data_IF_747729370605
#
_entry.id   IF_747729370605
#
_cell.length_a   1.000
_cell.length_b   1.000
_cell.length_c   1.000
_cell.angle_alpha   90.00
_cell.angle_beta   90.00
_cell.angle_gamma   90.00
#
_symmetry.space_group_name_H-M   'P 1'
#
loop_
_entity.id
_entity.type
_entity.pdbx_description
1 polymer ?
#
# COMPACT_ATOMS: atom_id res chain seq x y z
N UNK A 1 66.36 25.24 -35.54
CA UNK A 1 65.02 25.39 -34.41
C UNK A 1 63.95 24.43 -34.43
N UNK A 2 64.29 23.50 -33.30
CA UNK A 2 63.40 22.61 -33.58
C UNK A 2 62.11 22.35 -33.18
N UNK A 3 60.99 21.63 -33.66
CA UNK A 3 59.73 21.66 -33.61
C UNK A 3 59.76 20.75 -33.05
N UNK A 4 58.77 20.70 -31.66
CA UNK A 4 58.50 19.57 -30.68
C UNK A 4 56.94 19.71 -31.13
N UNK A 5 56.34 17.74 -31.14
CA UNK A 5 55.37 17.36 -31.58
C UNK A 5 54.57 17.76 -30.38
N UNK A 6 53.43 18.27 -30.62
CA UNK A 6 52.29 18.62 -29.08
C UNK A 6 51.45 17.37 -29.59
N UNK A 7 51.83 16.39 -28.28
CA UNK A 7 50.93 15.49 -27.79
C UNK A 7 49.15 15.70 -27.58
N UNK A 8 48.24 15.67 -28.33
CA UNK A 8 47.13 15.82 -28.01
C UNK A 8 46.53 14.59 -26.65
N UNK A 9 46.85 15.04 -25.39
CA UNK A 9 46.26 14.13 -24.80
C UNK A 9 44.63 13.98 -24.67
N UNK A 10 43.77 13.42 -25.23
CA UNK A 10 42.41 12.88 -25.42
C UNK A 10 41.88 12.37 -23.90
N UNK A 11 41.37 13.35 -23.35
CA UNK A 11 41.12 12.23 -21.68
C UNK A 11 39.90 12.28 -21.93
N UNK A 12 39.38 10.47 -22.12
CA UNK A 12 38.63 9.96 -22.39
C UNK A 12 37.69 10.21 -21.03
N UNK A 13 36.94 11.34 -20.94
CA UNK A 13 35.26 10.92 -19.87
C UNK A 13 34.60 9.82 -20.31
N UNK A 14 35.05 8.61 -19.86
CA UNK A 14 34.18 7.58 -19.60
C UNK A 14 32.97 8.35 -19.29
N UNK A 15 31.99 8.03 -20.28
CA UNK A 15 30.57 8.22 -20.30
C UNK A 15 29.80 7.41 -19.26
N UNK A 16 29.84 7.52 -18.19
CA UNK A 16 29.16 6.70 -17.22
C UNK A 16 27.84 6.20 -17.42
N UNK A 17 27.46 5.85 -18.35
CA UNK A 17 26.02 5.23 -18.76
C UNK A 17 25.14 5.98 -17.50
N UNK A 18 24.19 6.79 -17.49
CA UNK A 18 22.96 6.91 -16.33
C UNK A 18 22.17 5.58 -15.40
N UNK A 19 22.72 5.30 -14.53
CA UNK A 19 21.77 4.24 -14.11
C UNK A 19 20.33 4.09 -13.99
N UNK A 20 19.68 3.14 -14.44
CA UNK A 20 18.77 2.68 -14.45
C UNK A 20 18.06 3.91 -13.64
N UNK A 21 16.57 4.07 -13.69
CA UNK A 21 16.21 4.57 -12.58
C UNK A 21 14.98 3.40 -12.06
N UNK A 22 14.78 3.28 -11.17
CA UNK A 22 13.89 2.47 -10.29
C UNK A 22 13.27 1.82 -10.99
N UNK A 23 11.85 2.66 -11.70
CA UNK A 23 10.84 2.17 -12.51
C UNK A 23 11.15 1.14 -13.91
N UNK A 24 12.39 1.78 -14.52
CA UNK A 24 13.03 1.40 -15.69
C UNK A 24 13.55 0.01 -15.29
N UNK A 25 14.20 -0.20 -14.02
CA UNK A 25 14.49 -2.11 -13.18
C UNK A 25 13.45 -2.65 -13.17
N UNK A 26 12.37 -2.16 -12.14
CA UNK A 26 11.04 -3.17 -12.63
C UNK A 26 10.33 -3.23 -13.40
N UNK A 27 10.70 -2.95 -14.58
CA UNK A 27 9.93 -2.88 -16.11
C UNK A 27 10.91 -4.16 -17.03
N UNK A 28 12.13 -4.27 -16.84
CA UNK A 28 13.03 -4.83 -17.57
C UNK A 28 12.79 -6.37 -16.48
N UNK A 29 12.70 -6.34 -15.19
CA UNK A 29 12.77 -7.77 -14.24
C UNK A 29 11.48 -8.02 -14.38
N UNK A 30 10.31 -7.00 -14.58
CA UNK A 30 8.89 -8.03 -14.87
C UNK A 30 8.08 -8.43 -16.01
N UNK A 31 8.95 -8.03 -17.07
CA UNK A 31 8.58 -7.93 -18.36
C UNK A 31 8.59 -9.47 -18.55
N UNK A 32 7.35 -10.27 -19.87
CA UNK A 32 7.51 -11.21 -20.22
C UNK A 32 8.75 -12.54 -20.28
N UNK A 33 9.86 -11.80 -20.93
CA UNK A 33 10.83 -12.54 -21.50
C UNK A 33 12.44 -11.45 -20.47
N UNK A 34 12.15 -11.25 -19.57
CA UNK A 34 12.62 -10.72 -18.29
C UNK A 34 14.42 -11.72 -18.40
N UNK A 35 15.23 -10.75 -18.29
CA UNK A 35 16.79 -11.35 -18.68
C UNK A 35 17.12 -12.18 -17.36
N UNK A 36 17.93 -12.97 -17.40
CA UNK A 36 18.64 -13.95 -16.15
C UNK A 36 19.50 -12.93 -15.52
N UNK A 37 20.58 -12.84 -16.75
CA UNK A 37 21.64 -11.73 -16.16
C UNK A 37 21.11 -10.23 -15.54
N UNK A 38 20.47 -9.98 -16.36
CA UNK A 38 19.66 -8.25 -15.85
C UNK A 38 19.17 -8.52 -14.68
N UNK A 39 18.39 -9.73 -14.09
CA UNK A 39 17.52 -9.56 -12.88
C UNK A 39 18.80 -10.26 -11.77
N UNK A 40 19.55 -10.78 -12.17
CA UNK A 40 20.92 -11.27 -11.17
C UNK A 40 21.32 -10.26 -11.23
N UNK A 41 21.76 -9.08 -11.57
CA UNK A 41 22.53 -7.99 -11.41
C UNK A 41 22.01 -6.64 -10.88
N UNK A 42 20.29 -7.28 -10.59
CA UNK A 42 19.80 -5.77 -10.35
C UNK A 42 18.85 -6.57 -8.98
N UNK A 43 19.37 -7.68 -8.42
CA UNK A 43 18.53 -8.24 -7.41
C UNK A 43 19.76 -7.99 -6.19
N UNK A 44 19.16 -8.00 -4.62
CA UNK A 44 20.05 -8.17 -3.77
C UNK A 44 19.04 -8.20 -2.51
N UNK A 45 19.63 -8.26 -1.33
CA UNK A 45 18.58 -8.34 -0.04
C UNK A 45 18.13 -9.13 0.01
N UNK A 46 16.45 -9.66 0.27
CA UNK A 46 15.65 -10.41 0.46
C UNK A 46 15.44 -10.99 -0.60
N UNK A 47 15.67 -10.19 -1.97
CA UNK A 47 14.95 -10.47 -3.12
C UNK A 47 16.04 -11.33 -3.89
N UNK A 48 15.57 -12.27 -4.33
CA UNK A 48 16.46 -13.43 -5.24
C UNK A 48 16.51 -13.85 -6.27
N UNK A 49 15.88 -12.78 -7.60
CA UNK A 49 15.81 -13.00 -8.41
C UNK A 49 14.20 -13.46 -8.82
N UNK A 50 13.43 -13.34 -7.69
CA UNK A 50 12.05 -14.77 -7.47
C UNK A 50 11.23 -13.86 -6.18
N UNK A 51 9.97 -13.53 -7.04
CA UNK A 51 9.18 -13.66 -8.47
C UNK A 51 10.01 -12.52 -9.29
N UNK A 52 9.93 -12.83 -10.97
CA UNK A 52 10.13 -12.28 -11.87
C UNK A 52 9.20 -12.01 -12.90
N UNK A 53 9.31 -11.51 -14.05
CA UNK A 53 8.66 -11.15 -14.81
C UNK A 53 8.23 -12.69 -15.57
N UNK A 54 9.41 -13.67 -15.45
CA UNK A 54 9.17 -14.83 -15.86
C UNK A 54 8.16 -15.69 -15.38
N UNK A 55 8.07 -15.61 -14.05
CA UNK A 55 6.73 -16.49 -13.29
C UNK A 55 5.65 -15.92 -13.49
N UNK A 56 5.19 -14.66 -14.28
CA UNK A 56 3.88 -14.37 -14.37
C UNK A 56 3.77 -14.67 -15.79
N UNK A 57 2.26 -14.93 -15.93
CA UNK A 57 1.41 -15.08 -17.38
C UNK A 57 2.09 -14.37 -18.51
N UNK A 58 1.67 -14.93 -19.67
CA UNK A 58 2.42 -13.80 -20.49
C UNK A 58 1.54 -12.73 -20.94
N UNK A 59 0.05 -13.29 -20.67
CA UNK A 59 -1.21 -12.28 -21.21
C UNK A 59 -1.11 -11.34 -19.80
N UNK A 60 -1.11 -11.60 -19.03
CA UNK A 60 -0.99 -10.97 -17.53
C UNK A 60 -0.42 -9.22 -17.94
N UNK A 61 -1.22 -8.42 -17.96
CA UNK A 61 -1.32 -6.72 -18.10
C UNK A 61 -0.24 -6.52 -16.48
N UNK A 62 0.22 -5.77 -16.82
CA UNK A 62 1.33 -5.06 -16.26
C UNK A 62 1.81 -3.05 -16.12
N UNK A 63 1.57 -2.93 -15.06
CA UNK A 63 1.62 -1.19 -14.90
C UNK A 63 2.80 -1.07 -13.41
N UNK A 64 3.44 0.24 -14.17
CA UNK A 64 4.22 0.38 -12.60
C UNK A 64 4.00 1.61 -12.34
N UNK A 65 4.37 2.27 -11.26
CA UNK A 65 4.22 3.77 -11.08
C UNK A 65 5.52 3.94 -9.75
N UNK A 66 6.15 5.10 -9.98
CA UNK A 66 7.19 4.97 -8.65
C UNK A 66 6.17 5.82 -7.83
N UNK A 67 6.67 5.48 -6.37
CA UNK A 67 5.52 5.80 -5.07
C UNK A 67 6.61 6.92 -4.49
N UNK A 68 8.20 6.68 -4.41
CA UNK A 68 8.86 7.14 -3.95
C UNK A 68 10.66 6.74 -4.42
N UNK A 69 11.17 7.68 -4.20
CA UNK A 69 12.72 7.93 -5.14
C UNK A 69 13.02 8.73 -3.82
N UNK A 70 14.41 8.53 -3.27
CA UNK A 70 15.09 9.20 -2.51
C UNK A 70 16.71 8.80 -2.95
N UNK A 71 17.35 9.11 -2.54
CA UNK A 71 19.03 9.25 -2.50
C UNK A 71 19.54 7.44 -2.87
N UNK A 72 19.13 6.84 -1.70
CA UNK A 72 19.56 5.62 -1.52
C UNK A 72 18.26 4.39 -1.64
N UNK A 73 17.28 4.87 -1.74
CA UNK A 73 16.09 3.91 -1.71
C UNK A 73 15.01 4.59 -2.41
N UNK A 74 14.05 3.48 -3.20
CA UNK A 74 12.79 3.70 -3.66
C UNK A 74 12.06 2.88 -3.86
N UNK A 75 10.79 3.12 -3.93
CA UNK A 75 9.57 1.98 -3.89
C UNK A 75 8.99 1.88 -5.39
N UNK A 76 8.13 1.32 -6.10
CA UNK A 76 7.60 1.19 -7.13
C UNK A 76 6.53 0.38 -6.96
N UNK A 77 5.26 0.70 -7.31
CA UNK A 77 4.40 -0.18 -7.53
C UNK A 77 4.08 -1.16 -8.33
N UNK A 78 3.76 -2.10 -8.80
CA UNK A 78 3.33 -3.17 -10.14
C UNK A 78 1.90 -3.69 -9.93
N UNK A 79 0.50 -3.36 -10.80
CA UNK A 79 -0.09 -3.53 -10.49
C UNK A 79 -0.04 -4.52 -11.71
N UNK A 80 -0.98 -6.07 -11.42
CA UNK A 80 -0.80 -6.66 -11.95
C UNK A 80 -2.20 -7.56 -12.41
N UNK A 81 -2.82 -7.67 -13.67
CA UNK A 81 -3.94 -7.43 -14.20
C UNK A 81 -4.59 -8.74 -15.17
N UNK A 82 -5.24 -9.60 -14.39
CA UNK A 82 -5.56 -10.49 -15.88
C UNK A 82 -7.11 -11.37 -15.50
N UNK A 83 -7.96 -10.93 -16.60
CA UNK A 83 -9.04 -10.93 -16.49
C UNK A 83 -9.71 -9.91 -14.80
N UNK A 84 -10.30 -10.88 -14.32
CA UNK A 84 -10.56 -10.63 -12.77
C UNK A 84 -9.67 -10.60 -11.55
N UNK A 85 -8.82 -10.62 -12.31
CA UNK A 85 -7.41 -11.18 -10.96
C UNK A 85 -6.67 -9.91 -11.25
N UNK A 86 -6.73 -9.08 -10.14
CA UNK A 86 -5.92 -8.09 -9.95
C UNK A 86 -5.33 -8.32 -8.56
N UNK A 87 -3.74 -7.85 -8.45
CA UNK A 87 -3.15 -7.89 -7.26
C UNK A 87 -1.66 -6.82 -7.71
N UNK A 88 -1.86 -5.77 -6.56
CA UNK A 88 -1.12 -4.70 -6.30
C UNK A 88 0.39 -4.91 -5.12
N UNK A 89 1.33 -5.31 -6.05
CA UNK A 89 2.69 -5.66 -5.43
C UNK A 89 3.71 -4.51 -5.27
N UNK A 90 4.58 -4.39 -4.16
CA UNK A 90 5.52 -3.10 -3.92
C UNK A 90 6.93 -3.40 -4.11
N UNK A 91 7.67 -3.23 -4.88
CA UNK A 91 8.96 -3.29 -5.26
C UNK A 91 9.43 -2.21 -4.68
N UNK A 92 10.60 -2.59 -3.61
CA UNK A 92 11.55 -1.81 -2.85
C UNK A 92 12.85 -1.52 -3.12
N UNK A 93 13.35 -1.12 -3.87
CA UNK A 93 14.89 -0.48 -4.97
C UNK A 93 16.05 -0.39 -3.22
N UNK A 94 17.21 -0.68 -3.77
CA UNK A 94 18.07 0.18 -2.46
C UNK A 94 19.24 0.39 -4.18
N UNK A 95 20.30 1.39 -3.93
CA UNK A 95 21.01 2.16 -4.75
C UNK A 95 22.29 1.62 -4.36
N UNK A 96 23.11 0.62 -4.68
CA UNK A 96 23.78 -0.50 -4.14
C UNK A 96 25.43 -0.21 -5.76
N UNK A 97 26.38 0.51 -5.41
CA UNK A 97 27.54 0.48 -6.03
C UNK A 97 27.04 1.69 -7.37
N UNK A 98 25.88 2.19 -7.08
CA UNK A 98 25.50 3.02 -8.33
C UNK A 98 24.18 3.08 -9.23
N UNK A 99 24.05 1.99 -8.71
CA UNK A 99 22.66 0.97 -9.65
C UNK A 99 21.94 0.77 -8.78
N UNK A 100 20.42 1.22 -9.19
CA UNK A 100 19.46 0.66 -8.28
C UNK A 100 19.28 -0.42 -8.60
N UNK A 101 18.76 -1.56 -7.55
CA UNK A 101 18.40 -3.13 -7.30
C UNK A 101 16.88 -3.40 -5.84
N UNK A 102 16.42 -4.40 -6.80
CA UNK A 102 15.44 -4.84 -6.28
C UNK A 102 16.24 -5.67 -4.99
N UNK A 103 15.54 -5.42 -3.43
CA UNK A 103 15.90 -5.43 -2.41
C UNK A 103 14.61 -6.39 -1.88
N UNK A 104 13.72 -6.11 -2.17
CA UNK A 104 12.63 -6.69 -1.24
C UNK A 104 11.33 -6.16 -2.58
N UNK A 105 9.66 -7.07 -1.63
CA UNK A 105 8.68 -6.89 -2.52
C UNK A 105 7.84 -7.13 -1.31
N UNK A 106 6.98 -5.87 -0.72
CA UNK A 106 5.58 -5.90 0.15
C UNK A 106 4.58 -6.48 -0.63
N UNK A 107 3.93 -6.80 -0.15
CA UNK A 107 2.49 -7.65 -0.08
C UNK A 107 1.59 -7.23 0.77
N UNK A 108 0.40 -7.43 0.99
CA UNK A 108 -0.63 -6.89 2.34
C UNK A 108 -0.49 -8.74 3.17
N UNK A 109 -0.06 -8.21 4.67
CA UNK A 109 -0.31 -9.68 5.53
C UNK A 109 -1.35 -9.96 4.94
N UNK A 110 -1.95 -11.53 5.26
CA UNK A 110 -3.11 -11.77 5.93
C UNK A 110 -4.90 -11.75 4.36
N UNK A 111 -3.80 -11.50 3.09
CA UNK A 111 -4.79 -11.18 2.13
C UNK A 111 -5.84 -12.72 1.42
N UNK A 112 -4.99 -13.77 2.18
CA UNK A 112 -5.48 -14.69 1.68
C UNK A 112 -6.38 -15.46 2.94
N UNK A 113 -6.05 -14.87 4.21
CA UNK A 113 -7.50 -15.40 5.10
C UNK A 113 -8.47 -14.41 4.68
N UNK A 114 -8.44 -12.78 4.56
CA UNK A 114 -9.66 -11.91 4.31
C UNK A 114 -10.09 -12.45 3.30
N UNK A 115 -9.09 -12.99 1.90
CA UNK A 115 -10.30 -13.30 0.80
C UNK A 115 -11.02 -14.99 1.15
N UNK A 116 -10.69 -15.45 2.16
CA UNK A 116 -11.17 -16.96 2.37
C UNK A 116 -12.60 -16.17 3.25
N UNK A 117 -12.85 -15.36 4.47
CA UNK A 117 -13.29 -14.86 5.06
C UNK A 117 -14.41 -14.23 4.19
N UNK A 118 -13.80 -13.44 3.16
CA UNK A 118 -15.33 -12.35 2.66
C UNK A 118 -15.75 -13.38 1.68
N UNK A 119 -15.16 -14.58 1.16
CA UNK A 119 -16.17 -15.05 0.59
C UNK A 119 -16.88 -16.48 0.74
N UNK A 120 -16.77 -16.74 2.22
CA UNK A 120 -17.51 -17.40 3.37
C UNK A 120 -18.82 -16.60 3.68
N UNK A 121 -18.52 -14.97 4.08
CA UNK A 121 -19.52 -14.39 4.38
C UNK A 121 -20.13 -14.07 3.29
N UNK A 122 -20.09 -13.64 2.05
CA UNK A 122 -20.97 -13.33 1.24
C UNK A 122 -21.58 -15.16 0.10
N UNK A 123 -20.98 -16.16 0.91
CA UNK A 123 -22.11 -17.45 0.68
C UNK A 123 -22.87 -17.67 1.38
N UNK A 124 -23.06 -16.93 2.34
CA UNK A 124 -24.40 -17.10 3.49
C UNK A 124 -25.82 -16.45 2.68
N UNK A 125 -26.46 -17.42 2.71
CA UNK A 125 -27.90 -16.93 2.44
C UNK A 125 -28.76 -15.56 3.43
N UNK A 126 -29.36 -14.81 2.63
CA UNK A 126 -30.22 -14.56 4.25
C UNK A 126 -30.38 -14.78 5.22
N UNK A 127 -31.35 -16.15 5.35
CA UNK A 127 -31.68 -16.79 6.28
C UNK A 127 -30.78 -17.52 7.18
N UNK A 128 -29.47 -17.79 6.16
CA UNK A 128 -28.33 -18.04 7.20
C UNK A 128 -27.67 -17.22 7.75
N UNK A 129 -27.72 -15.66 7.42
CA UNK A 129 -26.93 -14.91 8.09
C UNK A 129 -28.27 -14.40 9.65
N UNK A 130 -29.21 -14.77 9.03
CA UNK A 130 -30.42 -14.26 10.65
C UNK A 130 -29.80 -15.49 11.62
N UNK A 131 -29.41 -16.76 11.29
CA UNK A 131 -28.96 -17.54 12.32
C UNK A 131 -27.96 -17.32 12.97
N UNK A 132 -26.86 -16.71 11.95
CA UNK A 132 -25.28 -16.43 12.86
C UNK A 132 -25.94 -15.48 13.74
N UNK A 133 -26.54 -14.29 12.86
CA UNK A 133 -26.50 -13.17 14.44
C UNK A 133 -27.28 -13.42 15.74
N UNK A 134 -28.46 -14.81 15.32
CA UNK A 134 -28.91 -14.95 16.47
C UNK A 134 -28.33 -15.72 17.56
N UNK A 135 -26.97 -16.78 16.98
CA UNK A 135 -26.21 -17.50 17.34
C UNK A 135 -24.83 -16.48 18.44
N UNK A 136 -24.14 -15.60 17.34
CA UNK A 136 -23.49 -14.27 17.87
C UNK A 136 -24.17 -13.59 18.81
N UNK A 137 -25.63 -13.17 19.41
CA UNK A 137 -25.92 -12.71 20.48
C UNK A 137 -25.50 -13.70 21.75
N UNK A 138 -25.18 -14.89 22.03
CA UNK A 138 -24.83 -16.21 22.54
C UNK A 138 -23.13 -16.00 23.26
N UNK A 139 -22.74 -14.79 22.61
CA UNK A 139 -21.07 -14.37 22.71
C UNK A 139 -21.13 -13.22 23.37
N UNK A 140 -20.26 -13.10 24.56
CA UNK A 140 -20.13 -11.55 25.33
C UNK A 140 -19.16 -10.57 24.25
N UNK A 141 -18.57 -10.88 23.26
CA UNK A 141 -17.93 -9.93 22.30
C UNK A 141 -18.36 -10.66 20.80
N UNK A 142 -18.80 -10.76 20.08
CA UNK A 142 -19.33 -11.35 18.97
C UNK A 142 -18.42 -10.16 18.27
N UNK A 143 -18.24 -11.19 16.60
CA UNK A 143 -17.20 -9.68 15.87
C UNK A 143 -18.49 -8.89 15.43
N UNK A 144 -19.78 -9.33 14.58
CA UNK A 144 -21.04 -8.07 14.61
C UNK A 144 -22.17 -8.95 15.16
N UNK A 145 -23.25 -8.32 15.54
CA UNK A 145 -24.08 -7.92 16.26
C UNK A 145 -25.62 -7.99 15.88
N UNK A 146 -25.33 -6.85 14.61
CA UNK A 146 -26.80 -6.34 13.64
C UNK A 146 -26.05 -6.91 12.05
N UNK A 147 -27.44 -6.71 11.64
CA UNK A 147 -26.93 -6.93 10.25
C UNK A 147 -26.08 -6.15 9.10
N UNK A 148 -26.35 -4.60 10.05
CA UNK A 148 -25.46 -3.27 9.55
C UNK A 148 -24.16 -3.30 9.53
N UNK A 149 -23.88 -4.20 10.93
CA UNK A 149 -21.99 -4.40 11.03
C UNK A 149 -21.52 -5.82 10.57
N UNK A 150 -22.67 -6.75 10.73
CA UNK A 150 -22.25 -8.07 8.97
C UNK A 150 -21.72 -7.03 8.17
N UNK A 151 -22.90 -6.34 7.44
CA UNK A 151 -22.88 -5.95 5.85
C UNK A 151 -21.53 -4.54 5.77
N UNK A 152 -21.49 -3.82 7.31
CA UNK A 152 -20.02 -3.39 7.48
C UNK A 152 -18.91 -3.77 7.39
N UNK A 153 -18.36 -5.05 7.67
CA UNK A 153 -17.51 -6.36 7.57
C UNK A 153 -17.06 -6.30 6.25
N UNK A 154 -18.38 -6.83 5.83
CA UNK A 154 -18.62 -7.07 3.96
C UNK A 154 -17.53 -6.50 3.30
N UNK A 155 -18.28 -5.51 3.22
CA UNK A 155 -17.91 -4.22 2.31
C UNK A 155 -16.51 -3.58 2.73
N UNK A 156 -16.31 -3.85 3.82
CA UNK A 156 -15.05 -3.22 4.21
C UNK A 156 -13.43 -4.42 3.83
N UNK A 157 -14.39 -5.58 4.29
CA UNK A 157 -12.82 -6.35 3.45
C UNK A 157 -12.87 -6.33 1.68
N UNK A 158 -14.20 -6.26 1.22
CA UNK A 158 -14.26 -5.75 -0.41
C UNK A 158 -13.39 -4.67 -0.82
N UNK A 159 -13.57 -3.63 0.09
CA UNK A 159 -12.59 -2.40 -0.12
C UNK A 159 -11.09 -2.36 -0.21
N UNK A 160 -11.19 -3.05 1.65
CA UNK A 160 -9.24 -3.65 1.77
C UNK A 160 -8.72 -4.15 1.07
N UNK A 161 -9.16 -5.13 0.29
CA UNK A 161 -8.55 -6.28 -0.63
C UNK A 161 -9.00 -5.68 -2.28
N UNK A 162 -9.58 -4.69 -2.38
CA UNK A 162 -9.45 -3.88 -3.67
C UNK A 162 -8.00 -3.52 -4.17
N UNK A 163 -8.22 -3.11 -5.66
CA UNK A 163 -6.39 -2.47 -5.70
C UNK A 163 -6.77 -0.86 -5.47
N UNK A 164 -5.36 -0.67 -5.98
CA UNK A 164 -5.20 0.84 -4.88
C UNK A 164 -5.81 1.80 -5.61
N UNK A 165 -6.82 1.54 -7.10
CA UNK A 165 -7.42 2.79 -7.54
C UNK A 165 -8.66 2.82 -6.69
N UNK A 166 -9.47 1.19 -6.92
CA UNK A 166 -10.77 1.50 -6.15
C UNK A 166 -10.82 2.36 -4.45
N UNK A 167 -9.58 2.05 -4.29
CA UNK A 167 -9.40 2.82 -2.65
C UNK A 167 -9.17 4.26 -2.71
N UNK A 168 -8.66 4.43 -4.03
CA UNK A 168 -8.29 5.71 -4.38
C UNK A 168 -9.70 6.63 -4.50
N UNK A 169 -10.73 5.84 -5.47
CA UNK A 169 -11.94 6.04 -6.09
C UNK A 169 -13.13 6.27 -4.92
N UNK A 170 -12.86 5.42 -4.26
CA UNK A 170 -13.85 5.29 -2.47
C UNK A 170 -13.46 6.41 -1.84
N UNK A 171 -12.33 7.04 -1.68
CA UNK A 171 -11.91 8.25 -0.91
C UNK A 171 -12.61 9.75 -1.68
N UNK A 172 -12.40 9.55 -3.18
CA UNK A 172 -12.86 10.82 -3.88
C UNK A 172 -14.41 10.68 -3.84
N UNK A 173 -15.15 9.47 -4.00
CA UNK A 173 -16.56 9.87 -3.68
C UNK A 173 -17.43 10.37 -3.07
N UNK A 174 -16.32 9.66 -1.61
CA UNK A 174 -17.08 10.33 -0.45
C UNK A 174 -16.24 11.52 0.39
N UNK A 175 -15.59 11.89 -0.67
CA UNK A 175 -14.39 13.26 -0.26
C UNK A 175 -15.15 14.47 0.77
N UNK A 176 -16.26 14.73 0.63
CA UNK A 176 -17.01 15.65 1.81
C UNK A 176 -17.13 15.37 3.03
N UNK A 177 -17.39 13.70 3.01
CA UNK A 177 -17.85 13.16 4.56
C UNK A 177 -16.41 12.80 4.90
N UNK A 178 -15.61 12.43 4.51
CA UNK A 178 -14.00 12.31 4.98
C UNK A 178 -13.29 13.55 5.67
N UNK A 179 -13.63 14.52 5.01
CA UNK A 179 -13.14 15.80 5.37
C UNK A 179 -13.92 16.51 6.61
N UNK A 180 -15.21 16.23 6.82
CA UNK A 180 -15.62 16.47 8.32
C UNK A 180 -15.44 15.36 9.02
N UNK A 181 -15.07 14.16 8.87
CA UNK A 181 -14.55 13.12 9.51
C UNK A 181 -13.34 13.81 10.25
N UNK A 182 -12.59 14.21 9.16
CA UNK A 182 -10.99 14.77 9.62
C UNK A 182 -11.28 16.34 10.71
N UNK A 183 -12.21 16.83 10.32
CA UNK A 183 -12.68 17.86 11.56
C UNK A 183 -12.77 17.14 12.82
N UNK A 184 -14.20 16.64 12.60
CA UNK A 184 -14.02 16.02 14.21
C UNK A 184 -13.02 15.39 14.89
N UNK A 185 -12.17 14.66 14.34
CA UNK A 185 -10.95 13.78 14.38
C UNK A 185 -9.78 15.22 14.76
N UNK A 186 -9.49 16.15 14.32
CA UNK A 186 -8.79 17.26 14.85
C UNK A 186 -9.44 17.72 16.46
N UNK A 187 -10.65 18.07 16.27
CA UNK A 187 -11.31 18.54 17.88
C UNK A 187 -11.19 17.44 18.93
N UNK A 188 -11.60 16.47 18.46
CA UNK A 188 -11.28 14.64 19.40
C UNK A 188 -9.53 15.29 20.31
N UNK A 189 -8.87 15.23 19.20
CA UNK A 189 -7.04 15.04 19.31
C UNK A 189 -6.73 16.47 20.41
N UNK A 190 -8.04 17.28 20.85
CA UNK A 190 -7.68 18.66 21.99
C UNK A 190 -8.26 18.21 23.61
N UNK A 191 -8.81 16.74 23.30
CA UNK A 191 -9.08 16.25 24.45
C UNK A 191 -8.20 15.29 25.20
N UNK A 192 -8.27 15.16 26.45
CA UNK A 192 -7.30 13.70 26.94
C UNK A 192 -7.78 12.52 25.94
N UNK A 193 -6.89 12.13 25.47
CA UNK A 193 -6.68 11.02 24.59
C UNK A 193 -7.04 9.87 25.19
N UNK A 194 -7.00 9.01 24.93
CA UNK A 194 -7.16 7.31 25.37
C UNK A 194 -7.20 6.72 24.36
N UNK A 195 -5.68 5.69 24.22
CA UNK A 195 -5.53 5.21 23.18
C UNK A 195 -6.05 3.85 22.68
N UNK A 196 -7.01 3.55 23.88
CA UNK A 196 -7.43 2.24 23.39
C UNK A 196 -9.05 2.48 22.71
N UNK A 197 -9.58 3.88 22.79
CA UNK A 197 -10.31 4.30 21.72
C UNK A 197 -10.32 5.02 20.52
N UNK A 198 -11.24 4.77 19.75
CA UNK A 198 -10.90 5.56 18.38
C UNK A 198 -11.52 7.05 18.56
N UNK A 199 -10.86 7.65 17.87
CA UNK A 199 -10.99 9.23 18.30
C UNK A 199 -12.07 9.64 17.80
N UNK A 200 -13.14 8.74 17.29
CA UNK A 200 -14.74 9.68 16.73
C UNK A 200 -14.80 8.29 16.39
N UNK A 201 -16.45 8.32 16.94
CA UNK A 201 -17.52 7.40 16.52
C UNK A 201 -17.36 7.54 15.12
N UNK A 202 -17.67 6.17 14.22
CA UNK A 202 -18.01 6.23 12.50
C UNK A 202 -19.11 5.20 12.33
N UNK A 203 -19.23 4.68 13.24
CA UNK A 203 -20.73 3.91 13.45
C UNK A 203 -21.79 4.91 12.39
N UNK A 204 -21.97 6.09 12.99
CA UNK A 204 -22.91 6.77 13.18
C UNK A 204 -23.63 7.03 10.94
N UNK A 205 -24.79 6.80 11.05
CA UNK A 205 -25.03 7.25 9.06
C UNK A 205 -24.14 8.09 8.24
N UNK A 206 -23.53 9.19 9.15
CA UNK A 206 -23.13 10.07 8.04
C UNK A 206 -21.62 9.43 7.88
N UNK A 207 -20.82 8.32 8.67
CA UNK A 207 -19.31 8.03 8.35
C UNK A 207 -19.67 6.73 8.13
N UNK A 208 -20.75 5.97 7.97
CA UNK A 208 -20.78 4.50 7.63
C UNK A 208 -20.27 3.88 5.95
N UNK A 209 -20.67 5.12 5.12
CA UNK A 209 -20.44 4.61 3.51
C UNK A 209 -18.77 5.24 3.85
N UNK A 210 -18.20 5.37 4.79
CA UNK A 210 -16.41 5.64 4.45
C UNK A 210 -15.61 4.28 4.90
N UNK A 211 -16.53 3.34 5.58
CA UNK A 211 -15.94 1.89 5.68
C UNK A 211 -14.79 1.99 7.09
N UNK A 212 -15.01 3.04 7.67
CA UNK A 212 -13.44 3.79 8.40
C UNK A 212 -13.95 2.50 10.43
N UNK A 213 -13.23 1.94 10.23
CA UNK A 213 -13.18 1.34 11.93
C UNK A 213 -12.81 2.02 12.79
N UNK A 214 -11.72 2.64 12.65
CA UNK A 214 -11.13 3.16 14.03
C UNK A 214 -10.59 4.01 13.30
N UNK A 215 -10.11 5.76 13.86
CA UNK A 215 -9.04 6.16 14.17
C UNK A 215 -8.55 7.38 14.90
N UNK A 216 -6.97 6.37 14.52
CA UNK A 216 -5.93 6.97 15.83
C UNK A 216 -4.99 8.27 15.25
N UNK A 217 -3.89 7.95 16.26
CA UNK A 217 -2.65 8.69 16.13
C UNK A 217 -1.46 7.81 16.34
N UNK A 218 -0.65 8.13 15.97
CA UNK A 218 1.10 6.68 16.08
C UNK A 218 1.01 5.13 15.79
N UNK A 219 1.24 4.57 16.78
CA UNK A 219 1.82 3.15 16.24
C UNK A 219 2.34 2.91 14.93
N UNK A 220 1.81 2.39 14.03
CA UNK A 220 2.61 2.18 13.00
C UNK A 220 3.16 3.37 11.91
N UNK A 221 2.16 4.47 12.19
CA UNK A 221 2.47 5.98 11.57
C UNK A 221 2.80 6.90 12.45
N UNK A 222 3.40 7.68 12.14
CA UNK A 222 3.98 8.91 12.51
C UNK A 222 3.10 9.58 13.32
N UNK A 223 3.09 10.03 15.12
CA UNK A 223 1.74 10.81 15.54
C UNK A 223 1.47 12.11 15.66
N UNK A 224 2.20 12.58 14.28
CA UNK A 224 1.53 13.79 13.44
C UNK A 224 0.77 13.29 12.57
N UNK A 225 0.69 12.57 12.17
CA UNK A 225 -0.35 11.60 11.13
C UNK A 225 -1.56 11.32 11.97
N UNK A 226 -2.64 11.46 11.10
CA UNK A 226 -4.23 11.01 11.91
C UNK A 226 -4.46 9.93 10.82
N UNK A 227 -4.63 8.72 11.49
CA UNK A 227 -4.88 7.39 10.54
C UNK A 227 -6.37 6.79 10.32
N UNK A 228 -6.92 6.71 9.19
CA UNK A 228 -8.24 6.77 9.34
C UNK A 228 -8.32 4.99 8.78
N UNK A 229 -8.39 4.15 9.68
CA UNK A 229 -7.97 2.94 9.54
C UNK A 229 -9.69 1.93 8.61
N UNK A 230 -9.37 0.97 7.55
CA UNK A 230 -10.34 0.04 6.99
C UNK A 230 -10.60 -1.17 7.08
N UNK A 231 -10.91 -1.50 8.23
CA UNK A 231 -11.46 -2.73 9.04
C UNK A 231 -10.19 -3.24 9.62
N UNK A 232 -9.91 -2.60 10.76
CA UNK A 232 -8.18 -2.77 11.31
C UNK A 232 -7.26 -1.96 10.33
N UNK A 233 -5.67 -2.08 10.88
CA UNK A 233 -4.75 -1.06 10.98
C UNK A 233 -4.05 -1.34 9.30
N UNK A 234 -4.34 -2.46 8.99
CA UNK A 234 -3.23 -2.79 7.75
C UNK A 234 -3.87 -2.25 6.52
N UNK A 235 -4.61 -1.61 5.83
CA UNK A 235 -4.96 -0.61 4.74
C UNK A 235 -5.99 1.07 5.45
N UNK A 236 -5.92 1.57 5.15
CA UNK A 236 -6.27 3.08 5.41
C UNK A 236 -6.15 4.30 4.74
N UNK A 237 -6.66 5.22 4.94
CA UNK A 237 -6.16 6.69 5.14
C UNK A 237 -5.84 7.17 5.95
N UNK A 238 -4.09 8.19 5.88
CA UNK A 238 -3.54 8.79 6.16
C UNK A 238 -3.70 10.55 5.98
N UNK A 239 -3.87 11.30 7.16
CA UNK A 239 -3.56 12.79 6.84
C UNK A 239 -2.70 13.44 7.24
N UNK A 240 -1.94 14.18 7.19
CA UNK A 240 -0.95 14.89 7.66
C UNK A 240 -0.96 16.66 6.60
N UNK A 241 -0.45 17.53 7.39
CA UNK A 241 -0.24 18.71 6.78
C UNK A 241 0.97 19.08 5.91
N UNK A 242 2.17 17.96 6.68
CA UNK A 242 3.30 18.07 5.92
C UNK A 242 3.98 16.82 5.71
N UNK A 243 4.52 17.05 4.43
CA UNK A 243 5.11 15.50 4.03
C UNK A 243 6.33 14.90 4.62
N UNK A 244 6.91 16.06 5.31
CA UNK A 244 7.82 15.71 6.18
C UNK A 244 7.88 14.53 7.00
N UNK A 245 6.60 14.22 7.81
CA UNK A 245 5.97 13.65 8.42
C UNK A 245 5.56 11.83 7.62
N UNK A 246 5.33 12.17 6.69
CA UNK A 246 5.04 10.56 6.23
C UNK A 246 6.26 9.26 6.12
N UNK A 247 5.64 8.31 6.15
CA UNK A 247 6.54 6.92 7.22
C UNK A 247 7.43 6.68 6.25
N UNK A 248 8.98 6.54 6.29
CA UNK A 248 9.63 5.37 5.31
C UNK A 248 8.59 4.61 4.98
N UNK A 249 8.98 3.78 3.83
CA UNK A 249 8.34 2.82 3.04
C UNK A 249 9.67 1.52 2.97
N UNK A 250 8.85 0.50 3.97
CA UNK A 250 9.21 -0.76 4.21
C UNK A 250 8.67 -1.59 3.93
N UNK A 251 8.87 -3.01 3.03
CA UNK A 251 8.21 -3.91 2.74
C UNK A 251 7.98 -4.33 4.08
N UNK A 252 8.48 -4.47 5.32
CA UNK A 252 7.70 -5.06 6.58
C UNK A 252 7.56 -4.26 7.42
N UNK A 253 6.89 -2.85 7.01
CA UNK A 253 5.91 -1.96 7.72
C UNK A 253 4.78 -1.06 6.74
N UNK A 254 4.97 0.29 6.34
CA UNK A 254 4.52 0.88 5.76
C UNK A 254 4.82 0.61 4.09
N UNK A 255 4.12 0.11 3.37
CA UNK A 255 4.57 -0.66 2.53
C UNK A 255 4.09 -0.35 0.67
N UNK A 256 3.22 0.95 1.15
CA UNK A 256 2.86 1.88 -0.02
C UNK A 256 2.10 3.25 0.47
N UNK A 257 2.42 4.24 0.86
CA UNK A 257 1.93 5.80 0.59
C UNK A 257 1.58 6.02 -0.90
N UNK A 258 0.39 6.94 -1.21
CA UNK A 258 0.00 7.16 -2.70
C UNK A 258 -1.08 8.78 -1.71
N UNK A 259 -0.16 9.88 -2.54
CA UNK A 259 -0.56 11.00 -2.16
C UNK A 259 -2.03 11.12 -2.86
N UNK A 260 -3.34 11.70 -2.20
CA UNK A 260 -4.82 12.10 -2.61
C UNK A 260 -4.71 13.26 -2.79
N UNK A 261 -4.50 14.34 -2.23
CA UNK A 261 -4.06 15.59 -2.11
C UNK A 261 -4.95 16.20 -1.17
N UNK A 262 -4.39 17.12 -0.59
CA UNK A 262 -4.52 18.51 0.62
C UNK A 262 -4.23 17.43 1.22
N UNK A 263 -3.58 17.21 1.75
CA UNK A 263 -2.60 16.47 2.76
C UNK A 263 -3.27 15.11 3.25
N UNK A 264 -4.27 14.69 2.44
CA UNK A 264 -4.64 12.99 2.23
C UNK A 264 -3.69 11.99 1.65
N UNK A 265 -3.53 10.88 2.15
CA UNK A 265 -2.63 9.82 1.76
C UNK A 265 -3.65 8.12 1.90
N UNK A 266 -3.59 7.67 0.68
CA UNK A 266 -3.92 6.49 0.97
C UNK A 266 -2.52 5.44 1.44
N UNK A 267 -2.48 4.49 2.28
CA UNK A 267 -1.31 4.03 2.95
C UNK A 267 -1.94 2.60 3.00
N UNK A 268 -1.17 1.36 2.84
CA UNK A 268 -1.45 -0.21 3.39
C UNK A 268 0.20 -0.49 4.12
N UNK A 269 0.12 -1.56 5.08
CA UNK A 269 1.15 -1.89 6.02
C UNK A 269 1.07 -3.25 5.72
N UNK A 270 2.32 -3.76 6.10
CA UNK A 270 2.66 -5.33 5.78
C UNK A 270 2.54 -5.59 7.68
N UNK A 271 1.93 -5.65 8.16
CA UNK A 271 1.67 -6.25 9.57
C UNK A 271 2.05 -8.16 9.85
N UNK A 272 3.27 -7.75 10.72
CA UNK A 272 3.56 -9.41 10.85
C UNK A 272 3.28 -9.82 12.35
N UNK A 273 2.18 -10.57 12.99
CA UNK A 273 1.82 -11.23 13.97
C UNK A 273 2.53 -11.78 14.36
#
# INVERSE_FOLDING_TARGET
MNKLPVILLILLSACAQPSLQPVMVAKKMFQVNADEKFINAHSTGDYRGSPSGRDLPADMQRSFLLLQQRDETSTVALNLRQGNLIADKYLFFTKDSGSWKLSGIGTPTLARLNVRKLQAMQALSPAAIDSTLREAQQYTDPEYKTREEFDFIVNSLQLKLAPDDTLIAHFHKYRPAFDSLLIAAKQALRQPYDEYNSLVNTKTPAYRPLLISNISTGGFLPKECIDFHILYDQVGYLYTPDEKYLPELRPDKVMMVRKLGRGWYLYKVAIYL
#
